data_IF_971610297227
#
_entry.id   IF_971610297227
#
_cell.length_a   1.000
_cell.length_b   1.000
_cell.length_c   1.000
_cell.angle_alpha   90.00
_cell.angle_beta   90.00
_cell.angle_gamma   90.00
#
_symmetry.space_group_name_H-M   'P 1'
#
loop_
_entity.id
_entity.type
_entity.pdbx_description
1 polymer ?
#
# COMPACT_ATOMS: atom_id res chain seq x y z
N UNK A 1 2.57 -28.33 -46.19
CA UNK A 1 1.31 -28.57 -44.83
C UNK A 1 1.77 -27.87 -43.70
N UNK A 2 1.51 -26.56 -43.43
CA UNK A 2 2.73 -25.75 -41.99
C UNK A 2 1.43 -24.84 -41.45
N UNK A 3 0.19 -25.56 -40.73
CA UNK A 3 -0.54 -24.89 -39.88
C UNK A 3 -1.27 -25.03 -38.70
N UNK A 4 0.10 -26.13 -37.84
CA UNK A 4 -0.34 -26.62 -36.53
C UNK A 4 0.43 -26.20 -35.63
N UNK A 5 1.51 -25.30 -35.60
CA UNK A 5 2.84 -24.65 -34.72
C UNK A 5 2.24 -23.20 -33.89
N UNK A 6 1.48 -22.48 -34.98
CA UNK A 6 1.53 -20.92 -34.82
C UNK A 6 0.20 -21.20 -33.39
N UNK A 7 -0.55 -22.05 -33.63
CA UNK A 7 -1.84 -21.85 -32.50
C UNK A 7 -1.65 -22.49 -31.28
N UNK A 8 -0.23 -23.25 -31.23
CA UNK A 8 -0.02 -23.65 -29.84
C UNK A 8 0.85 -22.66 -29.24
N UNK A 9 1.62 -21.72 -30.01
CA UNK A 9 2.40 -20.71 -29.37
C UNK A 9 1.60 -19.46 -28.73
N UNK A 10 0.46 -19.16 -29.41
CA UNK A 10 -0.80 -18.20 -29.22
C UNK A 10 -1.04 -18.49 -27.56
N UNK A 11 -1.53 -19.83 -27.66
CA UNK A 11 -2.61 -19.91 -26.29
C UNK A 11 -1.35 -19.93 -25.31
N UNK A 12 -0.07 -20.62 -25.30
CA UNK A 12 1.10 -20.97 -24.67
C UNK A 12 0.79 -18.84 -23.62
N UNK A 13 1.22 -18.00 -24.61
CA UNK A 13 1.38 -16.68 -24.40
C UNK A 13 0.18 -16.41 -23.67
N UNK A 14 -0.93 -16.29 -23.97
CA UNK A 14 -1.76 -16.12 -23.10
C UNK A 14 -2.66 -16.79 -21.85
N UNK A 15 -2.17 -17.81 -22.18
CA UNK A 15 -1.74 -18.47 -20.68
C UNK A 15 -0.67 -17.85 -19.22
N UNK A 16 0.05 -17.30 -19.75
CA UNK A 16 1.45 -16.80 -19.02
C UNK A 16 1.02 -15.10 -18.90
N UNK A 17 0.23 -14.71 -19.75
CA UNK A 17 -0.30 -13.23 -19.29
C UNK A 17 -1.30 -13.03 -18.23
N UNK A 18 -2.47 -14.38 -18.16
CA UNK A 18 -3.44 -14.56 -17.51
C UNK A 18 -2.88 -14.83 -15.81
N UNK A 19 -1.25 -15.05 -15.56
CA UNK A 19 -0.57 -15.75 -14.64
C UNK A 19 -0.48 -15.03 -13.65
N UNK A 20 0.57 -13.48 -14.56
CA UNK A 20 0.61 -12.26 -13.91
C UNK A 20 -1.15 -10.95 -13.59
N UNK A 21 -1.67 -11.57 -14.21
CA UNK A 21 -2.82 -10.35 -13.86
C UNK A 21 -3.62 -10.86 -12.62
N UNK A 22 -3.26 -11.65 -11.48
CA UNK A 22 -3.28 -11.88 -10.19
C UNK A 22 -3.05 -10.79 -9.72
N UNK A 23 -2.90 -9.96 -10.24
CA UNK A 23 -3.01 -8.00 -9.44
C UNK A 23 -4.87 -8.60 -9.49
N UNK A 24 -5.68 -9.14 -8.78
CA UNK A 24 -6.91 -8.59 -8.59
C UNK A 24 -6.97 -7.22 -8.28
N UNK A 25 -7.67 -6.67 -9.16
CA UNK A 25 -8.20 -5.71 -8.74
C UNK A 25 -9.65 -6.03 -7.54
N UNK A 26 -8.75 -6.27 -6.39
CA UNK A 26 -9.71 -6.13 -4.96
C UNK A 26 -10.72 -4.86 -4.84
N UNK A 27 -11.17 -4.96 -6.08
CA UNK A 27 -12.82 -4.20 -5.62
C UNK A 27 -13.42 -4.10 -4.34
N UNK A 28 -12.85 -2.65 -3.73
CA UNK A 28 -13.98 -1.82 -3.36
C UNK A 28 -14.17 -2.39 -1.78
N UNK A 29 -13.48 -1.50 -0.72
CA UNK A 29 -14.65 -1.23 0.54
C UNK A 29 -15.09 -2.68 1.48
N UNK A 30 -13.87 -2.27 2.40
CA UNK A 30 -14.46 -2.67 4.10
C UNK A 30 -13.57 -4.40 4.09
N UNK A 31 -12.67 -4.60 3.67
CA UNK A 31 -11.58 -5.23 4.37
C UNK A 31 -11.08 -4.64 5.45
N UNK A 32 -11.60 -4.73 6.68
CA UNK A 32 -11.58 -3.76 7.89
C UNK A 32 -9.55 -3.25 8.03
N UNK A 33 -9.58 -2.70 8.17
CA UNK A 33 -7.82 -2.27 8.56
C UNK A 33 -7.36 -3.00 9.29
N UNK A 34 -6.23 -4.01 9.30
CA UNK A 34 -5.69 -4.48 10.27
C UNK A 34 -3.86 -4.56 10.31
N UNK A 35 -4.07 -4.14 11.44
CA UNK A 35 -2.77 -3.95 11.86
C UNK A 35 -1.60 -4.73 12.08
N UNK A 36 -2.10 -6.45 11.90
CA UNK A 36 -1.61 -7.41 11.40
C UNK A 36 -1.15 -8.02 10.32
N UNK A 37 -2.00 -7.46 9.70
CA UNK A 37 -2.06 -7.94 7.94
C UNK A 37 -1.84 -6.71 7.30
N UNK A 38 -0.12 -6.54 6.79
CA UNK A 38 -0.10 -5.64 6.10
C UNK A 38 -0.91 -5.17 4.42
N UNK A 39 -1.31 -6.19 3.80
CA UNK A 39 -2.63 -6.19 2.55
C UNK A 39 -3.41 -5.40 3.11
N UNK A 40 -4.12 -4.88 4.28
CA UNK A 40 -4.54 -4.37 4.93
C UNK A 40 -4.57 -2.76 4.70
N UNK A 41 -2.89 -2.28 4.69
CA UNK A 41 -2.62 -1.33 4.93
C UNK A 41 -2.73 -0.11 4.29
N UNK A 42 -3.26 -0.39 2.71
CA UNK A 42 -3.28 0.44 1.55
C UNK A 42 -5.14 -0.28 1.14
N UNK A 43 -5.38 1.62 0.61
CA UNK A 43 -6.58 1.47 0.14
C UNK A 43 -6.70 1.82 -1.20
N UNK A 44 -7.68 0.93 -1.87
CA UNK A 44 -7.87 1.60 -3.35
C UNK A 44 -8.30 3.18 -3.66
N UNK A 45 -8.51 4.57 -4.22
CA UNK A 45 -8.40 5.78 -4.51
C UNK A 45 -10.15 5.84 -3.58
N UNK A 46 -9.99 6.65 -2.89
CA UNK A 46 -11.34 7.62 -2.46
C UNK A 46 -11.69 8.75 -2.98
N UNK A 47 -12.87 9.27 -3.60
CA UNK A 47 -12.81 10.50 -4.12
C UNK A 47 -12.64 11.51 -3.59
N UNK A 48 -12.58 11.69 -2.41
CA UNK A 48 -12.16 13.12 -1.90
C UNK A 48 -10.85 13.93 -1.79
N UNK A 49 -9.54 12.78 -1.84
CA UNK A 49 -8.21 13.21 -1.80
C UNK A 49 -7.67 13.56 -0.54
N UNK A 50 -6.57 13.60 -0.07
CA UNK A 50 -6.48 14.58 1.09
C UNK A 50 -5.95 15.89 1.18
N UNK A 51 -6.57 16.86 2.01
CA UNK A 51 -6.57 18.51 1.73
C UNK A 51 -5.29 18.99 1.93
N UNK A 52 -4.88 19.96 1.29
CA UNK A 52 -3.63 20.71 1.88
C UNK A 52 -3.46 20.89 3.47
N UNK A 53 -4.58 21.45 4.29
CA UNK A 53 -4.75 21.77 5.72
C UNK A 53 -4.28 20.11 6.34
N UNK A 54 -5.17 19.12 5.67
CA UNK A 54 -4.52 17.59 6.49
C UNK A 54 -3.54 17.35 6.16
N UNK A 55 -2.92 17.11 5.19
CA UNK A 55 -1.15 17.27 5.35
C UNK A 55 -0.24 17.84 5.57
N UNK A 56 -0.42 19.19 5.74
CA UNK A 56 -0.03 20.21 6.76
C UNK A 56 -0.17 19.92 8.55
N UNK A 57 -0.92 18.65 8.83
CA UNK A 57 -1.48 18.50 9.93
C UNK A 57 0.12 17.28 10.42
N UNK A 58 0.46 16.72 9.28
CA UNK A 58 1.33 15.57 9.61
C UNK A 58 3.02 16.08 10.13
N UNK A 59 2.95 15.74 11.45
CA UNK A 59 3.87 15.72 12.11
C UNK A 59 4.62 15.01 12.20
N UNK A 60 6.05 15.04 12.29
CA UNK A 60 7.38 14.08 12.23
C UNK A 60 7.27 13.58 13.55
N UNK A 61 6.83 12.03 14.37
CA UNK A 61 7.01 11.46 15.59
C UNK A 61 5.86 10.56 15.39
N UNK A 62 4.59 11.17 14.80
CA UNK A 62 3.21 10.67 14.35
C UNK A 62 3.52 9.14 14.13
N UNK A 63 2.40 8.25 14.35
CA UNK A 63 2.31 6.84 14.18
C UNK A 63 1.73 6.38 12.84
N UNK A 64 1.87 5.60 12.66
CA UNK A 64 1.13 5.11 11.30
C UNK A 64 -0.37 4.97 11.20
N UNK A 65 -0.99 4.88 12.44
CA UNK A 65 -2.06 4.73 13.24
C UNK A 65 -2.88 6.01 13.06
N UNK A 66 -1.55 6.78 13.71
CA UNK A 66 -1.90 8.34 14.16
C UNK A 66 -2.71 8.96 12.26
N UNK A 67 -1.68 9.03 11.70
CA UNK A 67 -1.79 9.58 10.27
C UNK A 67 -3.23 8.97 9.61
N UNK A 68 -3.45 7.22 9.29
CA UNK A 68 -4.65 6.88 8.79
C UNK A 68 -5.56 7.40 9.63
N UNK A 69 -6.00 7.62 11.11
CA UNK A 69 -6.98 8.32 11.51
C UNK A 69 -7.11 9.60 10.55
N UNK A 70 -5.93 10.30 10.64
CA UNK A 70 -6.45 12.07 10.41
C UNK A 70 -7.03 11.88 8.81
N UNK A 71 -6.10 11.04 7.73
CA UNK A 71 -6.03 11.35 6.25
C UNK A 71 -6.46 10.16 5.49
N UNK A 72 -6.68 9.01 6.28
CA UNK A 72 -7.73 7.95 6.31
C UNK A 72 -5.84 7.08 5.14
N UNK A 73 -6.39 5.50 4.47
CA UNK A 73 -5.14 4.43 4.16
C UNK A 73 -4.33 5.44 2.86
N UNK A 74 -3.18 4.88 3.01
CA UNK A 74 -2.75 5.72 1.78
C UNK A 74 -3.08 4.52 0.58
N UNK A 75 -2.90 5.35 -0.68
CA UNK A 75 -3.09 4.47 -1.93
C UNK A 75 -2.21 3.61 -1.89
N UNK A 76 -0.51 3.71 -2.30
CA UNK A 76 0.44 2.37 -2.29
C UNK A 76 1.81 2.85 -1.38
N UNK A 77 2.47 1.94 -1.22
CA UNK A 77 3.46 1.41 -0.91
C UNK A 77 4.39 2.23 -1.87
N UNK A 78 5.28 3.06 -2.02
CA UNK A 78 6.14 3.47 -2.81
C UNK A 78 7.56 3.33 -2.94
N UNK A 79 7.75 2.57 -1.13
CA UNK A 79 9.86 2.51 -0.77
C UNK A 79 9.75 1.27 -1.41
N UNK A 80 11.69 1.68 -1.97
CA UNK A 80 12.70 1.03 -2.14
C UNK A 80 13.05 0.68 -1.18
N UNK A 81 13.01 -0.05 -0.36
CA UNK A 81 14.70 -0.41 0.56
C UNK A 81 14.10 0.35 2.09
N UNK A 82 12.79 1.37 2.30
CA UNK A 82 12.28 2.04 3.12
C UNK A 82 10.80 2.41 3.13
N UNK A 83 9.91 2.23 4.59
CA UNK A 83 9.34 1.85 4.26
C UNK A 83 7.73 4.04 4.00
N UNK A 84 7.80 4.10 2.83
CA UNK A 84 7.52 5.32 2.29
C UNK A 84 5.33 4.97 1.16
N UNK A 85 4.80 5.48 2.31
CA UNK A 85 3.54 5.82 1.32
C UNK A 85 3.33 6.88 1.31
N UNK A 86 1.99 6.40 0.08
CA UNK A 86 2.03 7.64 -0.92
C UNK A 86 0.22 8.10 -0.58
N UNK A 87 -0.36 9.04 -0.36
CA UNK A 87 -1.80 9.76 -0.61
C UNK A 87 -2.22 10.43 -1.76
N UNK A 88 -3.27 10.35 -2.38
CA UNK A 88 -3.56 11.45 -3.03
C UNK A 88 -3.88 12.39 -2.15
N UNK A 89 -3.83 13.80 -3.36
CA UNK A 89 -4.27 15.19 -2.88
C UNK A 89 -5.07 15.38 -3.18
N UNK A 90 -6.20 15.93 -3.12
CA UNK A 90 -7.56 16.81 -3.72
C UNK A 90 -6.93 17.44 -4.66
N UNK A 91 -5.72 18.55 -4.34
CA UNK A 91 -5.43 19.21 -5.85
C UNK A 91 -4.36 18.57 -6.99
N UNK A 92 -4.87 17.51 -7.13
CA UNK A 92 -4.23 16.41 -7.99
C UNK A 92 -2.58 15.94 -7.71
N UNK A 93 -1.75 16.35 -6.48
CA UNK A 93 -0.42 16.08 -6.05
C UNK A 93 -0.28 14.61 -5.10
N UNK A 94 0.79 14.23 -5.19
CA UNK A 94 0.80 13.31 -4.32
C UNK A 94 1.77 13.42 -2.89
N UNK A 95 1.02 13.04 -1.88
CA UNK A 95 1.59 13.33 -0.44
C UNK A 95 1.93 11.95 -0.03
N UNK A 96 3.85 12.16 -0.06
CA UNK A 96 4.66 10.77 0.31
C UNK A 96 5.18 10.97 1.97
N UNK A 97 5.25 10.37 2.25
CA UNK A 97 4.96 9.79 4.11
C UNK A 97 6.53 9.10 4.25
N UNK A 98 7.22 9.36 4.88
CA UNK A 98 8.57 8.50 5.10
C UNK A 98 8.23 8.18 6.49
N UNK A 99 8.04 6.82 6.74
CA UNK A 99 8.20 6.02 8.35
C UNK A 99 9.62 5.74 8.93
N UNK A 100 10.05 5.49 9.23
CA UNK A 100 11.38 4.99 10.36
C UNK A 100 10.34 3.82 11.42
N UNK A 101 11.08 2.39 11.17
CA UNK A 101 10.84 1.82 12.12
C UNK A 101 11.80 1.55 13.80
N UNK A 102 11.04 2.19 14.48
CA UNK A 102 11.18 2.62 16.02
C UNK A 102 11.00 1.26 17.05
N UNK A 103 10.03 0.05 16.69
CA UNK A 103 9.93 -1.27 17.01
C UNK A 103 9.52 -1.79 16.29
N UNK A 104 10.21 -3.42 16.78
CA UNK A 104 10.22 -4.30 15.88
C UNK A 104 9.29 -5.21 17.05
N UNK A 105 8.33 -6.12 16.42
CA UNK A 105 7.16 -6.51 17.72
C UNK A 105 7.32 -8.53 16.59
N UNK A 106 7.16 -9.64 17.72
CA UNK A 106 6.76 -10.74 17.17
C UNK A 106 5.12 -10.80 17.20
N UNK A 107 4.75 -11.06 16.24
CA UNK A 107 2.97 -10.96 15.80
C UNK A 107 2.56 -12.20 15.11
N UNK A 108 1.50 -13.12 15.21
CA UNK A 108 0.82 -13.97 14.57
C UNK A 108 0.13 -13.27 14.05
N UNK A 109 -0.15 -13.56 12.18
CA UNK A 109 -0.49 -13.23 11.61
C UNK A 109 -1.75 -14.07 11.63
N UNK A 110 -2.97 -13.90 10.30
CA UNK A 110 -4.39 -14.27 10.36
C UNK A 110 -4.22 -16.06 10.47
N UNK A 111 -2.93 -16.52 9.52
CA UNK A 111 -2.91 -17.85 9.38
C UNK A 111 -2.04 -18.31 10.27
N UNK A 112 -2.05 -17.74 11.09
CA UNK A 112 -1.29 -18.63 12.64
C UNK A 112 0.29 -18.50 12.55
N UNK A 113 0.68 -17.88 11.37
CA UNK A 113 2.71 -18.13 11.33
C UNK A 113 2.93 -16.81 12.35
N UNK A 114 3.90 -17.30 12.99
CA UNK A 114 4.40 -16.11 13.51
C UNK A 114 6.00 -15.82 12.62
N UNK A 115 5.33 -13.73 12.86
CA UNK A 115 6.39 -13.06 11.65
C UNK A 115 7.11 -11.76 12.59
N UNK A 116 8.69 -12.13 12.98
CA UNK A 116 8.99 -11.01 13.52
C UNK A 116 9.12 -9.98 12.67
N UNK A 117 8.74 -9.14 12.75
CA UNK A 117 8.67 -7.47 12.04
C UNK A 117 8.19 -6.25 12.47
N UNK A 118 7.76 -5.58 11.96
CA UNK A 118 6.91 -4.25 12.53
C UNK A 118 5.25 -4.33 12.21
N UNK A 119 4.63 -3.89 13.03
CA UNK A 119 3.37 -2.82 12.93
C UNK A 119 3.13 -1.78 13.02
N UNK A 120 2.36 -1.47 12.10
CA UNK A 120 2.06 0.33 12.13
C UNK A 120 2.32 1.06 13.02
N UNK A 121 1.79 0.39 14.64
CA UNK A 121 2.19 1.10 15.84
C UNK A 121 3.69 1.14 16.26
N UNK A 122 4.34 0.13 15.64
CA UNK A 122 5.86 0.31 15.37
C UNK A 122 6.82 1.21 14.05
N UNK A 123 6.07 2.02 13.60
CA UNK A 123 6.68 2.94 12.54
C UNK A 123 6.12 4.75 13.54
N UNK A 124 7.32 5.33 13.05
CA UNK A 124 7.03 7.15 13.34
C UNK A 124 7.54 7.59 11.91
N UNK A 125 6.61 8.69 11.53
CA UNK A 125 6.59 9.80 10.87
C UNK A 125 8.34 10.41 10.44
N UNK A 126 9.08 9.94 9.91
CA UNK A 126 10.62 10.40 9.71
C UNK A 126 10.68 11.38 8.32
N UNK A 127 9.87 11.61 7.24
CA UNK A 127 9.85 12.68 6.49
C UNK A 127 8.33 12.77 5.89
N UNK A 128 8.28 13.90 5.27
CA UNK A 128 7.06 14.56 4.35
C UNK A 128 7.35 15.04 3.56
N UNK A 129 6.65 15.15 2.14
CA UNK A 129 7.13 15.73 1.04
C UNK A 129 5.84 15.59 0.28
N UNK A 130 5.85 16.54 -0.81
CA UNK A 130 4.39 16.69 -1.83
C UNK A 130 5.22 16.95 -3.18
N UNK A 131 4.97 15.70 -3.73
CA UNK A 131 5.23 15.81 -5.24
C UNK A 131 4.09 16.18 -6.18
N UNK A 132 4.64 16.58 -7.28
CA UNK A 132 4.02 17.24 -8.52
C UNK A 132 3.19 15.99 -9.02
#
# INVERSE_FOLDING_TARGET
MKKNGIFMLTALFLAIISAFSSCAVRNGAAAGYDKYDPVTWTAPRSGNGVSEKDAGSIDKGMTFTDVIDRIGLPQQDVGSGGVLYEWEMANGKHLVIGFEIVKHELYTNKDGVGIFGFTPDGLSVSSTRIDE
#
